data_IF_909718292936
#
_entry.id   IF_909718292936
#
_cell.length_a   1.000
_cell.length_b   1.000
_cell.length_c   1.000
_cell.angle_alpha   90.00
_cell.angle_beta   90.00
_cell.angle_gamma   90.00
#
_symmetry.space_group_name_H-M   'P 1'
#
loop_
_entity.id
_entity.type
_entity.pdbx_description
1 polymer ?
#
# COMPACT_ATOMS: atom_id res chain seq x y z
N UNK A 1 -26.42 -62.88 -67.74
CA UNK A 1 -25.85 -61.88 -66.51
C UNK A 1 -26.83 -60.91 -67.36
N UNK A 2 -27.88 -60.58 -66.24
CA UNK A 2 -29.25 -59.56 -66.79
C UNK A 2 -28.10 -58.18 -66.59
N UNK A 3 -28.60 -57.55 -67.39
CA UNK A 3 -28.01 -56.08 -67.34
C UNK A 3 -28.63 -55.15 -65.77
N UNK A 4 -29.48 -55.93 -65.22
CA UNK A 4 -30.48 -55.34 -64.36
C UNK A 4 -29.40 -55.26 -63.37
N UNK A 5 -29.03 -56.68 -63.03
CA UNK A 5 -28.37 -57.04 -62.10
C UNK A 5 -26.79 -56.06 -61.56
N UNK A 6 -25.90 -56.13 -62.92
CA UNK A 6 -24.80 -55.06 -62.95
C UNK A 6 -25.33 -53.38 -62.21
N UNK A 7 -26.78 -53.28 -62.70
CA UNK A 7 -27.26 -51.80 -62.28
C UNK A 7 -27.27 -51.98 -61.08
N UNK A 8 -27.97 -52.71 -60.24
CA UNK A 8 -28.00 -52.70 -58.82
C UNK A 8 -26.85 -52.55 -58.16
N UNK A 9 -26.06 -53.67 -58.21
CA UNK A 9 -24.05 -53.64 -57.79
C UNK A 9 -23.73 -52.06 -57.97
N UNK A 10 -23.34 -51.03 -59.02
CA UNK A 10 -22.97 -50.25 -59.40
C UNK A 10 -23.60 -49.16 -58.50
N UNK A 11 -25.15 -49.15 -58.36
CA UNK A 11 -26.01 -48.60 -57.46
C UNK A 11 -25.33 -48.78 -55.31
N UNK A 12 -25.54 -50.10 -55.29
CA UNK A 12 -24.77 -50.04 -54.09
C UNK A 12 -23.47 -49.51 -54.30
N UNK A 13 -22.24 -49.90 -54.87
CA UNK A 13 -20.54 -49.56 -54.69
C UNK A 13 -20.77 -48.14 -54.79
N UNK A 14 -21.95 -47.72 -55.49
CA UNK A 14 -21.66 -45.85 -55.28
C UNK A 14 -22.05 -45.45 -53.78
N UNK A 15 -23.14 -46.37 -53.63
CA UNK A 15 -23.69 -45.82 -52.19
C UNK A 15 -22.85 -46.06 -50.72
N UNK A 16 -21.87 -47.21 -51.21
CA UNK A 16 -21.15 -47.47 -49.99
C UNK A 16 -19.79 -46.58 -50.19
N UNK A 17 -19.29 -45.90 -51.17
CA UNK A 17 -18.44 -45.27 -51.87
C UNK A 17 -19.10 -43.74 -51.12
N UNK A 18 -19.37 -43.52 -51.26
CA UNK A 18 -20.38 -42.01 -50.68
C UNK A 18 -20.15 -42.21 -49.44
N UNK A 19 -20.71 -43.30 -48.36
CA UNK A 19 -21.09 -43.59 -47.34
C UNK A 19 -19.47 -43.44 -46.72
N UNK A 20 -18.25 -44.26 -47.31
CA UNK A 20 -17.13 -43.85 -47.07
C UNK A 20 -16.55 -42.90 -47.45
N UNK A 21 -16.74 -41.72 -48.12
CA UNK A 21 -16.41 -40.83 -48.48
C UNK A 21 -16.75 -39.68 -47.55
N UNK A 22 -17.62 -39.51 -46.95
CA UNK A 22 -17.91 -39.08 -46.01
C UNK A 22 -17.98 -39.08 -44.86
N UNK A 23 -17.45 -40.63 -44.20
CA UNK A 23 -16.72 -41.08 -43.28
C UNK A 23 -15.14 -40.37 -42.64
N UNK A 24 -14.93 -40.67 -44.18
CA UNK A 24 -13.30 -40.05 -44.21
C UNK A 24 -13.14 -38.73 -44.04
N UNK A 25 -13.97 -37.47 -44.85
CA UNK A 25 -14.39 -35.84 -44.47
C UNK A 25 -14.91 -35.64 -43.20
N UNK A 26 -15.52 -36.48 -42.23
CA UNK A 26 -16.26 -36.16 -41.06
C UNK A 26 -14.45 -37.02 -40.01
N UNK A 27 -13.86 -37.94 -40.22
CA UNK A 27 -12.83 -38.43 -39.50
C UNK A 27 -11.13 -36.85 -39.89
N UNK A 28 -11.29 -36.62 -40.54
CA UNK A 28 -10.83 -35.27 -41.13
C UNK A 28 -10.96 -34.49 -40.47
N UNK A 29 -12.15 -33.79 -40.10
CA UNK A 29 -12.50 -32.39 -39.58
C UNK A 29 -12.06 -32.98 -38.05
N UNK A 30 -12.72 -34.23 -37.57
CA UNK A 30 -12.57 -34.48 -36.11
C UNK A 30 -10.86 -34.48 -35.79
N UNK A 31 -9.89 -34.77 -36.81
CA UNK A 31 -8.59 -35.20 -36.75
C UNK A 31 -7.72 -33.40 -36.50
N UNK A 32 -8.34 -32.14 -37.50
CA UNK A 32 -7.92 -31.42 -37.30
C UNK A 32 -8.56 -30.47 -36.22
N UNK A 33 -9.80 -30.79 -35.08
CA UNK A 33 -10.35 -30.14 -34.30
C UNK A 33 -9.16 -31.02 -33.42
N UNK A 34 -9.09 -32.07 -33.24
CA UNK A 34 -7.72 -33.08 -32.53
C UNK A 34 -6.39 -32.03 -32.29
N UNK A 35 -5.60 -31.59 -33.43
CA UNK A 35 -4.76 -31.11 -33.60
C UNK A 35 -4.61 -29.53 -32.77
N UNK A 36 -5.78 -28.99 -33.04
CA UNK A 36 -5.96 -27.15 -32.55
C UNK A 36 -6.14 -27.88 -31.44
N UNK A 37 -6.88 -28.54 -30.70
CA UNK A 37 -6.66 -28.55 -29.44
C UNK A 37 -5.41 -28.92 -28.46
N UNK A 38 -4.64 -30.24 -29.18
CA UNK A 38 -3.32 -30.48 -28.83
C UNK A 38 -2.31 -28.34 -29.03
N UNK A 39 -2.60 -28.13 -29.92
CA UNK A 39 -1.88 -26.49 -30.30
C UNK A 39 -2.18 -25.94 -28.95
N UNK A 40 -3.59 -25.63 -28.56
CA UNK A 40 -3.78 -25.21 -27.38
C UNK A 40 -3.14 -25.42 -26.50
N UNK A 41 -3.51 -26.95 -25.72
CA UNK A 41 -2.95 -27.70 -24.82
C UNK A 41 -1.80 -27.38 -24.84
N UNK A 42 -0.48 -27.48 -25.61
CA UNK A 42 0.93 -27.30 -25.55
C UNK A 42 0.98 -25.26 -24.84
N UNK A 43 0.22 -24.32 -25.58
CA UNK A 43 0.18 -23.21 -25.36
C UNK A 43 -0.59 -23.09 -23.87
N UNK A 44 -1.31 -23.78 -23.46
CA UNK A 44 -1.66 -23.69 -21.88
C UNK A 44 -0.60 -24.07 -20.66
N UNK A 45 0.30 -24.98 -21.39
CA UNK A 45 1.13 -25.77 -20.49
C UNK A 45 2.42 -24.57 -20.87
N UNK A 46 2.64 -24.01 -21.33
CA UNK A 46 3.81 -23.01 -21.53
C UNK A 46 3.31 -22.02 -20.50
N UNK A 47 2.35 -21.32 -21.11
CA UNK A 47 2.12 -20.16 -19.81
C UNK A 47 1.59 -21.07 -18.31
N UNK A 48 1.65 -21.85 -18.45
CA UNK A 48 1.52 -22.61 -16.69
C UNK A 48 2.76 -22.49 -16.28
N UNK A 49 3.60 -23.16 -16.80
CA UNK A 49 5.14 -23.16 -16.34
C UNK A 49 6.13 -21.90 -16.82
N UNK A 50 5.69 -21.49 -17.09
CA UNK A 50 5.93 -19.57 -16.48
C UNK A 50 5.78 -18.94 -15.81
N UNK A 51 3.58 -18.82 -15.63
CA UNK A 51 4.10 -18.42 -14.52
C UNK A 51 3.81 -19.20 -12.95
N UNK A 52 4.29 -20.43 -12.79
CA UNK A 52 5.16 -20.93 -11.58
C UNK A 52 6.64 -20.59 -11.90
N UNK A 53 7.18 -20.24 -12.82
CA UNK A 53 8.63 -19.83 -13.08
C UNK A 53 8.57 -18.66 -12.14
N UNK A 54 7.26 -17.18 -12.48
CA UNK A 54 7.15 -16.26 -11.94
C UNK A 54 7.09 -16.04 -10.25
N UNK A 55 6.10 -17.28 -9.93
CA UNK A 55 5.60 -17.23 -8.71
C UNK A 55 6.81 -18.05 -7.62
N UNK A 56 7.34 -19.12 -8.43
CA UNK A 56 8.53 -18.58 -7.55
C UNK A 56 9.69 -18.33 -7.61
N UNK A 57 9.46 -17.84 -7.62
CA UNK A 57 10.70 -16.41 -8.07
C UNK A 57 10.11 -14.97 -7.14
N UNK A 58 9.08 -14.90 -7.23
CA UNK A 58 8.26 -14.09 -6.26
C UNK A 58 8.00 -14.17 -4.68
N UNK A 59 7.93 -15.95 -4.46
CA UNK A 59 8.15 -17.03 -3.34
C UNK A 59 9.42 -16.71 -2.92
N UNK A 60 10.54 -16.72 -3.54
CA UNK A 60 11.83 -16.22 -3.00
C UNK A 60 12.25 -14.79 -2.53
N UNK A 61 11.81 -13.72 -3.17
CA UNK A 61 12.01 -12.55 -2.76
C UNK A 61 11.02 -12.42 -1.48
N UNK A 62 9.99 -12.44 -1.32
CA UNK A 62 9.25 -13.06 0.07
C UNK A 62 9.93 -13.46 1.00
N UNK A 63 10.47 -14.51 0.86
CA UNK A 63 11.36 -15.08 2.70
C UNK A 63 12.73 -14.33 2.44
N UNK A 64 12.99 -13.39 1.17
CA UNK A 64 14.25 -12.55 1.67
C UNK A 64 13.49 -11.42 2.28
N UNK A 65 12.35 -10.72 1.91
CA UNK A 65 12.06 -10.11 2.77
C UNK A 65 11.32 -10.11 4.03
N UNK A 66 11.34 -11.41 4.36
CA UNK A 66 10.85 -11.48 5.81
C UNK A 66 11.54 -11.75 6.79
N UNK A 67 13.07 -12.21 6.18
CA UNK A 67 14.34 -12.33 7.19
C UNK A 67 14.77 -10.90 7.31
N UNK A 68 14.55 -10.02 6.40
CA UNK A 68 14.81 -8.22 6.95
C UNK A 68 14.00 -7.74 7.85
N UNK A 69 12.65 -8.19 7.42
CA UNK A 69 11.96 -7.88 8.90
C UNK A 69 12.28 -8.16 10.14
N UNK A 70 12.24 -9.72 10.06
CA UNK A 70 13.10 -10.60 11.20
C UNK A 70 14.16 -9.54 12.42
N UNK A 71 15.17 -9.36 11.33
CA UNK A 71 16.57 -8.57 11.50
C UNK A 71 16.19 -7.52 11.96
N UNK A 72 15.26 -6.38 11.52
CA UNK A 72 15.11 -5.10 12.36
C UNK A 72 14.26 -5.68 13.34
N UNK A 73 12.76 -6.32 13.71
CA UNK A 73 12.22 -6.59 14.53
C UNK A 73 13.44 -6.95 15.91
N UNK A 74 14.11 -7.79 15.80
CA UNK A 74 15.25 -7.74 16.54
C UNK A 74 15.66 -6.60 17.07
N UNK A 75 16.65 -5.91 16.34
CA UNK A 75 17.30 -4.32 16.41
C UNK A 75 16.16 -3.43 17.33
N UNK A 76 14.88 -3.49 16.40
CA UNK A 76 14.15 -2.82 17.57
C UNK A 76 13.90 -3.47 19.19
N UNK A 77 13.91 -4.10 19.36
CA UNK A 77 13.92 -4.90 20.65
C UNK A 77 14.81 -4.55 21.27
N UNK A 78 15.91 -4.64 21.03
CA UNK A 78 17.25 -3.98 21.57
C UNK A 78 17.29 -2.84 21.74
N UNK A 79 16.97 -1.94 20.45
CA UNK A 79 17.32 -0.29 21.07
C UNK A 79 16.18 0.28 22.18
N UNK A 80 14.79 -1.17 22.12
CA UNK A 80 14.48 -0.82 23.19
C UNK A 80 14.30 -0.89 24.21
N UNK A 81 15.16 -2.31 24.69
CA UNK A 81 15.76 -2.85 26.11
C UNK A 81 17.06 -1.19 26.24
N UNK A 82 17.39 -1.21 25.44
CA UNK A 82 18.37 -0.14 25.91
C UNK A 82 17.73 1.20 26.43
N UNK A 83 16.98 1.99 25.46
CA UNK A 83 16.47 2.54 26.06
C UNK A 83 15.83 2.67 27.32
N UNK A 84 14.59 1.38 27.59
CA UNK A 84 14.25 1.48 28.74
C UNK A 84 14.86 1.40 29.93
N UNK A 85 16.45 0.77 29.80
CA UNK A 85 17.62 0.72 30.76
C UNK A 85 17.74 2.33 31.06
N UNK A 86 18.19 3.31 30.05
CA UNK A 86 19.20 4.18 29.97
C UNK A 86 17.40 5.63 30.65
N UNK A 87 16.15 5.35 30.71
CA UNK A 87 14.79 5.72 30.92
C UNK A 87 15.72 5.68 32.99
N UNK A 88 15.72 4.13 33.14
CA UNK A 88 15.67 3.61 34.24
C UNK A 88 16.89 4.58 35.44
N UNK A 89 18.16 4.78 34.11
CA UNK A 89 19.51 4.90 34.90
C UNK A 89 18.62 6.72 35.19
N UNK A 90 18.00 7.17 34.00
CA UNK A 90 17.97 9.16 33.87
C UNK A 90 16.72 9.00 35.18
N UNK A 91 15.51 8.14 35.62
CA UNK A 91 15.02 8.31 36.62
C UNK A 91 15.48 8.52 38.58
N UNK A 92 16.89 7.02 37.95
CA UNK A 92 17.67 7.28 39.45
C UNK A 92 18.11 8.33 39.51
N UNK A 93 18.73 8.80 38.25
CA UNK A 93 19.72 10.27 38.38
C UNK A 93 18.33 11.51 38.68
N UNK A 94 17.24 11.64 38.42
CA UNK A 94 16.20 12.76 38.72
C UNK A 94 15.55 12.70 39.92
N UNK A 95 15.77 11.33 40.35
CA UNK A 95 15.49 10.98 41.84
C UNK A 95 16.37 11.58 42.98
N UNK A 96 17.85 11.48 42.59
CA UNK A 96 19.00 11.87 43.28
C UNK A 96 18.85 13.57 43.28
N UNK A 97 18.39 14.10 41.96
CA UNK A 97 18.53 15.74 41.90
C UNK A 97 16.97 16.47 42.62
N UNK A 98 16.15 15.35 42.48
CA UNK A 98 15.30 15.95 43.24
C UNK A 98 15.21 15.37 44.62
N UNK A 99 16.02 14.38 45.11
CA UNK A 99 16.05 14.88 46.62
C UNK A 99 17.22 15.34 47.18
N UNK A 100 18.03 16.09 46.16
CA UNK A 100 19.35 16.47 47.26
C UNK A 100 19.19 18.61 46.63
N UNK A 101 18.50 18.49 45.59
CA UNK A 101 18.01 20.34 45.22
C UNK A 101 16.67 20.68 44.71
N UNK A 102 15.49 20.67 45.62
CA UNK A 102 14.22 20.82 45.12
C UNK A 102 14.04 22.21 44.57
N UNK A 103 15.20 23.06 44.75
CA UNK A 103 14.78 24.69 44.04
C UNK A 103 14.98 24.67 42.27
N UNK A 104 15.68 23.48 42.18
CA UNK A 104 15.87 23.21 40.79
C UNK A 104 14.11 22.51 39.91
N UNK A 105 14.11 21.67 40.75
CA UNK A 105 12.42 21.44 39.51
C UNK A 105 11.73 22.09 39.84
N UNK A 106 11.21 22.74 40.45
CA UNK A 106 10.43 24.36 40.21
C UNK A 106 10.89 25.02 38.99
N UNK A 107 12.31 25.27 38.45
CA UNK A 107 12.26 26.37 37.31
C UNK A 107 12.57 25.10 36.44
N UNK A 108 12.78 24.03 36.19
CA UNK A 108 12.78 23.02 35.05
C UNK A 108 11.68 22.42 34.71
N UNK A 109 10.51 22.67 35.39
CA UNK A 109 8.85 22.48 34.95
C UNK A 109 8.60 23.85 34.46
N UNK A 110 8.59 25.24 34.70
CA UNK A 110 8.55 26.79 34.18
C UNK A 110 9.64 26.62 32.71
N UNK A 111 10.64 26.34 32.74
CA UNK A 111 11.44 26.03 31.74
C UNK A 111 11.23 24.79 30.69
N UNK A 112 10.42 23.92 30.62
CA UNK A 112 9.64 22.94 29.78
C UNK A 112 8.80 23.45 29.84
N UNK A 113 7.72 24.29 30.61
CA UNK A 113 6.35 24.69 29.76
C UNK A 113 6.64 26.28 28.86
N UNK A 114 7.67 26.64 29.46
CA UNK A 114 7.80 27.97 27.99
C UNK A 114 8.78 27.36 26.75
N UNK A 115 9.23 26.31 26.72
CA UNK A 115 9.99 25.74 25.62
C UNK A 115 8.71 25.01 25.01
N UNK A 116 7.96 24.61 25.49
CA UNK A 116 6.62 24.24 24.68
C UNK A 116 5.86 25.04 24.21
N UNK A 117 5.74 25.96 25.11
CA UNK A 117 5.03 27.62 23.98
C UNK A 117 6.11 28.07 23.18
N UNK A 118 7.12 28.05 23.14
CA UNK A 118 7.84 28.60 22.21
C UNK A 118 7.63 27.48 20.94
N UNK A 119 7.91 26.56 21.24
CA UNK A 119 7.75 25.43 19.69
C UNK A 119 6.19 25.70 18.86
N UNK A 120 5.17 26.03 19.93
CA UNK A 120 3.66 26.55 19.80
C UNK A 120 3.52 27.54 18.71
N UNK A 121 4.54 28.30 19.40
CA UNK A 121 4.61 29.64 18.62
C UNK A 121 5.17 29.83 17.02
N UNK A 122 6.53 28.91 17.23
CA UNK A 122 7.15 28.77 15.76
C UNK A 122 6.35 27.80 15.15
N UNK A 123 5.56 26.86 15.44
CA UNK A 123 4.50 26.34 14.28
C UNK A 123 3.93 27.16 14.07
N UNK A 124 3.02 28.06 14.67
CA UNK A 124 2.46 28.97 14.11
C UNK A 124 2.75 29.62 13.07
N UNK A 125 3.92 30.42 13.56
CA UNK A 125 4.77 31.20 12.26
C UNK A 125 4.95 30.79 11.11
N UNK A 126 5.39 28.98 11.29
CA UNK A 126 5.65 28.04 10.16
C UNK A 126 4.09 28.06 9.45
N UNK A 127 3.22 27.64 9.73
CA UNK A 127 1.73 27.52 8.73
C UNK A 127 1.25 29.08 8.20
N UNK A 128 1.68 30.25 9.40
CA UNK A 128 1.31 31.41 8.56
C UNK A 128 2.32 31.97 7.23
N UNK A 129 3.56 31.37 7.50
CA UNK A 129 4.28 31.62 6.34
C UNK A 129 3.99 30.75 4.76
N UNK A 130 3.64 29.33 5.17
CA UNK A 130 3.06 28.40 4.14
C UNK A 130 1.79 28.96 3.53
N UNK A 131 0.60 28.98 4.26
CA UNK A 131 -0.48 30.39 4.28
C UNK A 131 -0.12 31.62 2.95
N UNK A 132 0.81 32.55 3.49
CA UNK A 132 1.44 33.57 2.52
C UNK A 132 2.31 32.69 1.52
N UNK A 133 3.11 31.90 1.16
CA UNK A 133 3.74 31.48 0.33
C UNK A 133 2.48 30.88 -0.27
N UNK A 134 1.59 30.15 -0.51
CA UNK A 134 0.84 29.16 -1.22
C UNK A 134 -0.63 30.50 -1.55
N UNK A 135 -0.69 32.24 -1.06
CA UNK A 135 -1.47 32.80 -1.56
C UNK A 135 -0.60 33.63 -2.92
N UNK A 136 0.69 33.83 -2.37
CA UNK A 136 1.64 34.51 -3.18
C UNK A 136 1.49 34.02 -4.27
N UNK A 137 1.75 32.31 -4.59
CA UNK A 137 2.39 31.16 -5.80
C UNK A 137 0.68 31.58 -6.43
N UNK A 138 -0.12 31.16 -5.93
CA UNK A 138 -1.50 31.37 -6.80
C UNK A 138 -1.65 33.15 -6.99
N UNK A 139 -1.23 33.99 -6.61
CA UNK A 139 -1.62 35.05 -7.34
C UNK A 139 -0.69 35.32 -7.82
N UNK A 140 1.01 35.25 -7.83
CA UNK A 140 1.77 35.01 -9.21
C UNK A 140 1.38 34.14 -9.79
N UNK A 141 1.05 33.44 -10.08
CA UNK A 141 0.53 32.43 -11.33
C UNK A 141 -0.57 32.82 -12.44
N UNK A 142 -1.80 33.55 -11.05
CA UNK A 142 -3.04 33.79 -11.66
C UNK A 142 -3.75 32.61 -11.11
N UNK A 143 -3.60 31.18 -10.69
CA UNK A 143 -4.19 30.06 -10.57
C UNK A 143 -4.94 30.39 -9.45
N UNK A 144 -6.41 29.84 -9.23
CA UNK A 144 -7.35 29.53 -8.37
C UNK A 144 -7.29 28.24 -7.71
N UNK A 145 -6.20 26.93 -8.16
CA UNK A 145 -5.84 26.18 -8.01
C UNK A 145 -4.67 25.90 -6.95
N UNK A 146 -4.19 25.23 -5.87
CA UNK A 146 -3.19 24.75 -5.43
C UNK A 146 -2.77 24.27 -5.65
N UNK A 147 -1.61 23.95 -5.80
CA UNK A 147 -0.71 22.10 -5.88
C UNK A 147 -1.01 21.12 -4.87
N UNK A 148 -1.50 19.70 -4.97
CA UNK A 148 -2.03 19.15 -3.62
C UNK A 148 -0.58 18.98 -2.82
N UNK A 149 0.62 18.78 -3.01
CA UNK A 149 1.77 18.97 -2.15
C UNK A 149 1.83 19.78 -1.58
N UNK A 150 1.39 21.27 -2.03
CA UNK A 150 1.73 22.23 -0.89
C UNK A 150 0.24 22.44 0.16
N UNK A 151 -0.41 21.69 -0.20
CA UNK A 151 -1.79 21.58 0.81
C UNK A 151 -1.61 20.75 1.65
N UNK A 152 -1.11 19.58 1.19
CA UNK A 152 -0.66 18.16 2.27
C UNK A 152 0.71 18.66 3.38
N UNK A 153 1.50 19.78 2.51
CA UNK A 153 2.38 20.17 3.66
C UNK A 153 2.26 20.85 4.81
N UNK A 154 1.23 21.83 4.21
CA UNK A 154 0.23 22.52 5.58
C UNK A 154 -0.49 21.84 6.17
N UNK A 155 -1.41 20.94 5.77
CA UNK A 155 -1.84 19.85 6.79
C UNK A 155 -1.28 18.98 7.49
N UNK A 156 -0.24 18.58 7.31
CA UNK A 156 0.70 18.45 8.25
C UNK A 156 1.47 19.24 9.38
N UNK A 157 1.84 20.38 9.24
CA UNK A 157 2.14 21.47 9.86
C UNK A 157 1.23 21.57 10.70
N UNK A 158 -0.12 21.76 10.40
CA UNK A 158 -1.35 22.12 11.10
C UNK A 158 -1.43 20.89 12.48
N UNK A 159 -1.02 19.27 11.51
CA UNK A 159 -1.46 18.43 12.49
C UNK A 159 -0.33 18.77 13.96
N UNK A 160 0.88 18.80 13.50
CA UNK A 160 2.10 18.99 14.18
C UNK A 160 1.85 20.01 15.47
N UNK A 161 1.33 21.03 15.41
CA UNK A 161 1.09 22.01 16.09
C UNK A 161 -0.30 21.74 16.99
N UNK A 162 -0.62 20.94 16.70
CA UNK A 162 -1.90 20.36 17.40
C UNK A 162 -1.49 19.23 18.42
N UNK A 163 -0.45 18.58 17.79
CA UNK A 163 0.09 17.71 18.89
C UNK A 163 1.23 18.11 19.84
N UNK A 164 1.65 19.23 19.29
CA UNK A 164 2.16 19.78 20.49
C UNK A 164 1.63 20.44 21.78
N UNK A 165 0.80 21.22 20.97
CA UNK A 165 -0.94 21.56 22.15
C UNK A 165 -0.99 20.79 23.15
N UNK A 166 -1.42 19.68 22.35
CA UNK A 166 -2.04 18.85 23.32
C UNK A 166 -1.41 18.20 24.17
N UNK A 167 0.32 17.79 24.18
CA UNK A 167 1.41 17.28 24.77
C UNK A 167 1.89 18.17 25.61
N UNK A 168 1.92 19.50 25.48
CA UNK A 168 2.03 20.73 26.24
C UNK A 168 0.98 21.06 27.36
N UNK A 169 -0.14 20.50 27.36
CA UNK A 169 -1.53 20.95 28.10
C UNK A 169 -2.28 21.97 28.32
N UNK A 170 -1.57 22.68 26.53
CA UNK A 170 -2.19 23.78 26.27
C UNK A 170 -3.57 23.55 25.70
N UNK A 171 -3.86 22.26 25.34
CA UNK A 171 -5.28 21.89 24.65
C UNK A 171 -5.26 20.80 25.32
N UNK A 172 -6.84 20.42 25.12
CA UNK A 172 -7.08 19.05 25.81
C UNK A 172 -8.05 18.41 24.17
N UNK A 173 -7.34 17.30 23.84
CA UNK A 173 -7.90 16.40 23.35
C UNK A 173 -8.26 14.59 23.65
N UNK A 174 -9.61 14.51 23.10
CA UNK A 174 -9.84 12.81 24.13
C UNK A 174 -9.41 11.84 22.72
N UNK A 175 -8.72 10.66 23.55
CA UNK A 175 -8.27 9.43 22.47
C UNK A 175 -8.88 9.52 21.02
N UNK A 176 -10.36 9.34 20.95
CA UNK A 176 -11.33 9.37 20.20
C UNK A 176 -10.82 10.64 19.25
N UNK A 177 -11.03 11.81 19.37
CA UNK A 177 -10.47 12.99 18.41
C UNK A 177 -9.63 12.60 17.86
N UNK A 178 -8.36 12.74 18.73
CA UNK A 178 -7.07 12.08 18.22
C UNK A 178 -6.64 11.15 17.20
N UNK A 179 -7.62 10.10 17.32
CA UNK A 179 -7.90 9.36 16.63
C UNK A 179 -8.66 9.23 15.04
N UNK A 180 -9.46 10.45 15.11
CA UNK A 180 -10.37 10.40 14.43
C UNK A 180 -9.94 11.47 13.40
N UNK A 181 -8.71 12.82 13.62
CA UNK A 181 -7.63 13.23 12.89
C UNK A 181 -6.90 12.79 11.76
N UNK A 182 -6.34 12.42 13.18
CA UNK A 182 -5.23 11.37 12.24
C UNK A 182 -6.16 10.18 11.02
N UNK A 183 -7.01 9.80 11.26
CA UNK A 183 -7.77 9.02 10.16
C UNK A 183 -7.90 9.94 8.77
N UNK A 184 -8.51 11.50 9.50
CA UNK A 184 -9.32 12.17 8.44
C UNK A 184 -7.94 12.74 7.65
N UNK A 185 -6.88 12.85 8.61
CA UNK A 185 -5.72 13.10 7.83
C UNK A 185 -5.08 12.16 6.41
N UNK A 186 -5.08 11.25 7.43
CA UNK A 186 -4.54 9.89 6.23
C UNK A 186 -5.57 9.52 4.90
N UNK A 187 -7.18 10.15 5.36
CA UNK A 187 -7.81 10.09 4.32
C UNK A 187 -6.99 11.00 3.06
N UNK A 188 -7.04 12.42 3.56
CA UNK A 188 -7.13 13.92 2.79
C UNK A 188 -5.92 13.17 2.08
N UNK A 189 -4.19 13.00 2.46
CA UNK A 189 -3.11 12.18 2.34
C UNK A 189 -3.08 11.49 0.98
N UNK A 190 -4.22 10.31 1.37
CA UNK A 190 -4.19 9.37 0.61
C UNK A 190 -5.45 9.56 -0.81
N UNK A 191 -5.48 11.32 -0.93
CA UNK A 191 -6.29 11.63 -1.90
C UNK A 191 -7.87 10.83 -1.57
N UNK A 192 -8.65 9.78 -0.46
CA UNK A 192 -9.63 9.34 -0.19
C UNK A 192 -10.42 11.13 0.10
N UNK A 193 -11.43 11.42 -0.63
CA UNK A 193 -12.60 12.72 0.15
C UNK A 193 -13.28 11.82 1.28
N UNK A 194 -13.33 12.74 2.31
CA UNK A 194 -14.14 12.10 3.65
C UNK A 194 -15.64 12.13 2.87
N UNK A 195 -16.25 10.96 3.07
CA UNK A 195 -17.59 10.68 2.28
C UNK A 195 -18.65 11.63 3.10
N UNK A 196 -19.10 11.94 2.24
CA UNK A 196 -20.19 12.69 2.18
C UNK A 196 -21.55 11.98 2.67
N UNK A 197 -21.67 12.48 4.01
CA UNK A 197 -23.14 12.16 4.40
C UNK A 197 -23.62 13.14 4.12
#
# INVERSE_FOLDING_TARGET
MDLNSKSEVLKKASEVYQQEKAQLDKLTLENKKLRSLLEMQNQMISNQQELIHQVVQETRKYIEIEKERHDIQAKIKQETENLNSAIKDSEEVLKVVNEDMPEISKSKEDTIHALRHINLLKGIETIQTLIFNLSEKAMNEHKTVIDKSDICELILSINEVIDIAVQSGAATESEDQTIARHALIIGVLNGKRPVEE
#
